data_IF_442873202366
#
_entry.id   IF_442873202366
#
_cell.length_a   1.000
_cell.length_b   1.000
_cell.length_c   1.000
_cell.angle_alpha   90.00
_cell.angle_beta   90.00
_cell.angle_gamma   90.00
#
_symmetry.space_group_name_H-M   'P 1'
#
loop_
_entity.id
_entity.type
_entity.pdbx_description
1 polymer ?
#
# COMPACT_ATOMS: atom_id res chain seq x y z
N UNK A 1 -1.63 -18.32 -33.49
CA UNK A 1 -2.19 -17.86 -32.52
C UNK A 1 -2.26 -18.11 -31.56
N UNK A 2 -3.85 -18.97 -31.07
CA UNK A 2 -4.05 -19.69 -30.04
C UNK A 2 -3.07 -20.54 -28.99
N UNK A 3 -1.87 -21.01 -29.63
CA UNK A 3 -0.85 -21.53 -28.51
C UNK A 3 -0.31 -20.28 -27.96
N UNK A 4 -0.10 -19.55 -28.37
CA UNK A 4 0.52 -18.39 -27.85
C UNK A 4 -0.34 -17.90 -27.17
N UNK A 5 -1.40 -18.01 -27.02
CA UNK A 5 -2.64 -16.90 -26.14
C UNK A 5 -2.28 -17.70 -24.83
N UNK A 6 -2.48 -19.03 -25.11
CA UNK A 6 -2.42 -19.81 -23.69
C UNK A 6 -1.08 -19.75 -23.23
N UNK A 7 -0.40 -19.86 -23.92
CA UNK A 7 1.35 -19.70 -23.48
C UNK A 7 1.07 -18.25 -22.27
N UNK A 8 1.07 -17.69 -22.88
CA UNK A 8 0.87 -16.05 -22.61
C UNK A 8 -0.24 -16.15 -20.71
N UNK A 9 -1.26 -16.85 -21.29
CA UNK A 9 -1.78 -17.07 -19.90
C UNK A 9 -1.59 -17.66 -18.74
N UNK A 10 -0.99 -18.77 -19.04
CA UNK A 10 0.14 -19.48 -18.29
C UNK A 10 1.09 -18.76 -17.57
N UNK A 11 1.64 -17.55 -18.69
CA UNK A 11 3.27 -16.86 -17.91
C UNK A 11 2.12 -15.71 -16.82
N UNK A 12 1.25 -15.20 -17.35
CA UNK A 12 0.55 -14.39 -16.75
C UNK A 12 -0.09 -15.36 -14.90
N UNK A 13 0.13 -16.30 -15.10
CA UNK A 13 -0.99 -16.49 -13.91
C UNK A 13 0.42 -17.25 -12.82
N UNK A 14 2.06 -17.25 -13.42
CA UNK A 14 3.46 -17.64 -12.92
C UNK A 14 3.77 -16.35 -12.47
N UNK A 15 3.31 -15.11 -12.56
CA UNK A 15 3.68 -13.78 -11.66
C UNK A 15 3.22 -14.24 -10.44
N UNK A 16 4.63 -14.36 -9.50
CA UNK A 16 4.01 -13.99 -7.82
C UNK A 16 2.96 -12.59 -7.54
N UNK A 17 1.89 -13.07 -6.87
CA UNK A 17 1.18 -11.98 -6.31
C UNK A 17 2.45 -11.07 -5.27
N UNK A 18 2.58 -9.99 -5.24
CA UNK A 18 3.29 -9.11 -5.04
C UNK A 18 2.03 -8.31 -4.00
N UNK A 19 2.56 -8.46 -2.64
CA UNK A 19 1.57 -7.46 -1.73
C UNK A 19 3.07 -6.74 -1.47
N UNK A 20 2.71 -5.31 -1.62
CA UNK A 20 3.35 -4.37 -1.18
C UNK A 20 2.91 -3.47 0.52
N UNK A 21 3.26 -3.42 1.27
CA UNK A 21 2.72 -2.52 2.52
C UNK A 21 2.86 -0.97 2.13
N UNK A 22 4.43 -0.96 1.43
CA UNK A 22 4.89 0.51 1.21
C UNK A 22 5.89 0.50 0.13
N UNK A 23 6.78 1.53 0.19
CA UNK A 23 8.33 1.26 -0.56
C UNK A 23 8.40 2.99 -0.17
N UNK A 24 10.32 2.88 -0.73
CA UNK A 24 11.05 3.59 -0.20
C UNK A 24 11.67 4.25 -1.77
N UNK A 25 11.57 5.49 -1.83
CA UNK A 25 12.25 6.06 -2.73
C UNK A 25 13.65 6.73 -2.54
N UNK A 26 14.47 7.18 -2.89
CA UNK A 26 15.53 7.31 -3.13
C UNK A 26 16.25 8.35 -4.20
N UNK A 27 15.94 9.45 -3.71
CA UNK A 27 17.02 10.42 -4.82
C UNK A 27 18.23 10.73 -5.15
N UNK A 28 18.42 10.17 -6.13
CA UNK A 28 20.09 10.33 -6.99
C UNK A 28 20.21 10.71 -7.91
N UNK A 29 21.41 11.59 -8.12
CA UNK A 29 21.68 12.72 -9.96
C UNK A 29 20.07 13.04 -10.11
N UNK A 30 19.35 13.97 -9.44
CA UNK A 30 18.13 14.62 -10.02
C UNK A 30 17.26 12.74 -10.34
N UNK A 31 17.22 11.81 -10.10
CA UNK A 31 16.33 10.74 -10.26
C UNK A 31 15.53 9.86 -9.51
N UNK A 32 14.63 9.47 -9.05
CA UNK A 32 13.72 8.54 -8.39
C UNK A 32 14.42 7.37 -8.07
N UNK A 33 14.84 6.54 -7.51
CA UNK A 33 15.21 5.04 -7.30
C UNK A 33 14.56 4.48 -6.31
N UNK A 34 13.89 3.20 -6.39
CA UNK A 34 14.15 1.88 -5.57
C UNK A 34 14.87 1.90 -4.42
N UNK A 35 14.50 1.79 -3.30
CA UNK A 35 15.44 1.52 -2.34
C UNK A 35 14.86 0.40 -1.61
N UNK A 36 15.46 -0.82 -1.30
CA UNK A 36 14.72 -2.17 -0.63
C UNK A 36 15.13 -1.93 1.01
N UNK A 37 13.84 -1.93 1.59
CA UNK A 37 13.79 -1.82 2.70
C UNK A 37 14.40 -2.88 3.68
N UNK A 38 14.95 -2.79 4.85
CA UNK A 38 15.77 -3.80 5.45
C UNK A 38 14.88 -5.12 6.51
N UNK A 39 14.01 -3.80 7.47
CA UNK A 39 12.73 -4.17 8.24
C UNK A 39 11.48 -3.17 8.18
N UNK A 40 10.73 -3.63 7.93
CA UNK A 40 9.28 -2.91 8.52
C UNK A 40 8.25 -3.77 9.56
N UNK A 41 7.94 -2.83 10.44
CA UNK A 41 7.34 -3.18 11.55
C UNK A 41 6.10 -2.60 11.67
N UNK A 42 4.96 -3.11 11.68
CA UNK A 42 3.28 -2.22 11.30
C UNK A 42 2.71 -2.93 12.61
N UNK A 43 1.82 -2.34 13.31
CA UNK A 43 0.78 -2.52 13.77
C UNK A 43 -0.58 -1.90 13.80
N UNK A 44 -1.97 -2.90 13.44
CA UNK A 44 -2.66 -2.30 13.42
C UNK A 44 -3.86 -2.34 14.75
N UNK A 45 -4.21 -1.07 15.82
CA UNK A 45 -5.33 -1.26 15.94
C UNK A 45 -6.67 -0.79 15.82
N UNK A 46 -7.50 -1.92 15.75
CA UNK A 46 -8.94 -1.14 15.48
C UNK A 46 -9.76 -1.34 16.80
N UNK A 47 -10.31 -0.34 16.65
CA UNK A 47 -11.08 -0.09 17.68
C UNK A 47 -12.52 1.02 17.57
N UNK A 48 -13.53 0.53 17.51
CA UNK A 48 -15.03 1.54 17.60
C UNK A 48 -15.03 2.17 15.93
N UNK A 49 -14.73 1.25 14.99
CA UNK A 49 -14.61 1.89 13.65
C UNK A 49 -13.54 2.30 12.99
N UNK A 50 -12.63 2.77 14.22
CA UNK A 50 -11.56 3.65 13.95
C UNK A 50 -10.21 2.53 14.24
N UNK A 51 -9.76 2.73 12.53
CA UNK A 51 -8.33 1.87 12.77
C UNK A 51 -7.25 2.78 13.44
N UNK A 52 -6.18 2.45 14.34
CA UNK A 52 -4.61 3.22 14.37
C UNK A 52 -3.40 1.98 14.04
N UNK A 53 -2.96 2.71 12.73
CA UNK A 53 -1.82 1.69 12.22
C UNK A 53 -0.51 2.84 12.74
N UNK A 54 0.13 2.26 13.43
CA UNK A 54 1.67 2.55 14.13
C UNK A 54 2.80 1.79 12.55
N UNK A 55 3.64 2.26 12.27
CA UNK A 55 4.51 2.21 11.35
C UNK A 55 6.01 2.00 11.60
N UNK A 56 6.51 1.53 11.42
CA UNK A 56 8.03 1.77 11.50
C UNK A 56 8.72 1.33 10.60
N UNK A 57 9.77 2.19 9.80
CA UNK A 57 10.38 1.55 8.31
C UNK A 57 11.77 1.83 8.46
N UNK A 58 12.53 0.70 8.43
CA UNK A 58 14.66 1.02 8.50
C UNK A 58 14.74 0.64 7.34
N UNK A 59 15.83 1.87 6.51
CA UNK A 59 16.28 1.37 5.56
C UNK A 59 17.26 0.69 5.68
N UNK A 60 17.88 -0.08 4.21
CA UNK A 60 18.98 -0.88 4.29
C UNK A 60 20.09 -0.18 5.19
N UNK A 61 21.34 -0.98 5.05
CA UNK A 61 22.80 -0.15 5.41
C UNK A 61 23.07 0.27 4.40
N UNK A 62 22.73 -0.19 2.89
CA UNK A 62 23.00 0.60 1.66
C UNK A 62 21.70 1.96 1.27
N UNK A 63 21.26 2.59 2.34
CA UNK A 63 20.84 3.96 2.31
C UNK A 63 22.23 5.39 1.41
N UNK A 64 21.65 5.20 -0.19
CA UNK A 64 22.18 6.43 -0.76
C UNK A 64 21.67 7.37 -1.50
N UNK A 65 21.89 8.58 -0.41
CA UNK A 65 20.76 9.36 -1.51
C UNK A 65 20.56 10.64 -0.59
N UNK A 66 20.58 11.85 -0.79
CA UNK A 66 19.95 13.53 -0.81
C UNK A 66 18.71 13.52 0.35
N UNK A 67 18.21 13.04 -0.18
CA UNK A 67 16.54 12.79 -0.17
C UNK A 67 15.45 11.35 -0.26
N UNK A 68 14.73 10.72 0.76
CA UNK A 68 14.31 9.62 0.83
C UNK A 68 12.75 10.21 1.06
N UNK A 69 11.61 9.32 0.31
CA UNK A 69 10.23 9.38 0.65
C UNK A 69 9.49 8.19 0.54
N UNK A 70 8.98 7.91 1.91
CA UNK A 70 8.34 6.32 1.84
C UNK A 70 7.31 6.79 2.39
N UNK A 71 6.11 5.81 1.03
CA UNK A 71 5.04 6.20 0.40
C UNK A 71 3.97 4.57 0.92
N UNK A 72 2.97 5.14 1.84
CA UNK A 72 2.33 4.13 1.92
C UNK A 72 0.81 4.42 1.75
N UNK A 73 -0.32 3.90 0.73
CA UNK A 73 -1.44 3.65 0.55
C UNK A 73 -2.42 3.86 1.88
N UNK A 74 -3.26 4.74 2.11
CA UNK A 74 -3.76 4.75 3.10
C UNK A 74 -5.37 4.56 2.81
N UNK A 75 -6.44 3.43 2.66
CA UNK A 75 -7.85 3.85 2.30
C UNK A 75 -8.77 4.46 3.30
N UNK A 76 -8.99 5.62 3.07
CA UNK A 76 -9.29 6.90 4.15
C UNK A 76 -9.16 7.70 3.19
N UNK A 77 -10.34 8.56 3.46
CA UNK A 77 -10.45 9.73 3.06
C UNK A 77 -9.47 10.73 3.55
N UNK A 78 -8.72 11.99 2.90
CA UNK A 78 -7.51 12.64 3.62
C UNK A 78 -8.37 13.65 4.79
N UNK A 79 -9.20 13.99 4.76
CA UNK A 79 -10.09 14.93 5.61
C UNK A 79 -10.28 14.46 7.40
N UNK A 80 -10.33 12.63 7.25
CA UNK A 80 -10.26 11.62 7.97
C UNK A 80 -9.04 10.96 9.00
N UNK A 81 -7.96 11.16 8.20
CA UNK A 81 -6.81 10.44 8.26
C UNK A 81 -5.94 11.48 9.35
N UNK A 82 -5.27 11.23 10.38
CA UNK A 82 -4.54 12.25 11.48
C UNK A 82 -3.09 10.94 12.14
N UNK A 83 -2.57 11.93 11.17
CA UNK A 83 -0.91 11.52 11.21
C UNK A 83 -0.27 12.56 12.88
N UNK A 84 0.94 11.44 13.53
CA UNK A 84 1.68 12.30 14.10
C UNK A 84 3.28 11.19 13.93
N UNK A 85 4.43 11.55 14.78
CA UNK A 85 5.44 11.44 14.87
C UNK A 85 5.51 10.75 16.10
N UNK A 86 6.06 9.63 16.53
CA UNK A 86 6.58 8.81 17.60
C UNK A 86 8.06 8.63 18.20
N UNK A 87 8.37 8.71 19.22
CA UNK A 87 9.55 7.98 19.46
C UNK A 87 10.06 6.52 19.76
N UNK A 88 9.88 6.03 18.81
CA UNK A 88 10.39 4.26 18.51
C UNK A 88 9.28 3.75 19.07
N UNK A 89 8.94 2.43 18.38
CA UNK A 89 7.83 1.33 18.73
C UNK A 89 7.63 0.93 19.88
N UNK A 90 6.35 1.33 20.37
CA UNK A 90 6.17 0.51 21.83
C UNK A 90 6.17 -0.74 21.72
N UNK A 91 6.66 -0.94 23.12
CA UNK A 91 6.06 -2.45 23.65
C UNK A 91 4.88 -2.93 23.28
N UNK A 92 3.89 -3.44 22.30
CA UNK A 92 3.00 -4.49 22.95
C UNK A 92 2.68 -5.54 23.45
N UNK A 93 2.09 -5.78 24.61
CA UNK A 93 1.83 -6.59 25.40
C UNK A 93 0.21 -7.27 25.11
N UNK A 94 0.16 -8.80 24.71
CA UNK A 94 -1.26 -9.12 24.41
C UNK A 94 -1.02 -10.71 23.95
N UNK A 95 -2.66 -11.53 24.05
CA UNK A 95 -2.52 -12.70 23.53
C UNK A 95 -2.08 -12.64 21.78
N UNK A 96 -1.08 -13.52 20.93
CA UNK A 96 -0.76 -13.86 19.69
C UNK A 96 -2.18 -14.11 19.11
N UNK A 97 -2.79 -13.65 18.34
CA UNK A 97 -3.90 -14.01 17.99
C UNK A 97 -3.55 -15.21 16.75
N UNK A 98 -2.35 -15.21 16.37
CA UNK A 98 -2.35 -16.20 15.07
C UNK A 98 -2.58 -17.59 15.80
N UNK A 99 -2.50 -17.70 17.06
CA UNK A 99 -2.44 -19.28 17.62
C UNK A 99 -3.90 -19.50 17.88
N UNK A 100 -5.17 -18.54 17.58
CA UNK A 100 -6.42 -18.54 17.64
C UNK A 100 -7.16 -18.41 16.26
N UNK A 101 -7.03 -17.72 15.39
CA UNK A 101 -7.45 -17.18 13.95
C UNK A 101 -6.78 -17.60 12.75
N UNK A 102 -6.45 -18.81 12.79
CA UNK A 102 -5.46 -19.25 11.19
C UNK A 102 -6.16 -19.11 10.29
N UNK A 103 -7.93 -19.38 10.24
CA UNK A 103 -8.39 -19.66 9.27
C UNK A 103 -9.18 -18.49 8.44
N UNK A 104 -10.04 -17.62 9.05
CA UNK A 104 -10.45 -16.25 8.86
C UNK A 104 -9.90 -14.91 8.22
N UNK A 105 -8.54 -14.83 9.52
CA UNK A 105 -7.84 -13.42 9.15
C UNK A 105 -7.21 -14.11 7.40
N UNK A 106 -6.34 -15.58 7.04
CA UNK A 106 -6.06 -15.71 5.76
C UNK A 106 -6.95 -15.83 4.47
N UNK A 107 -8.09 -15.67 4.59
CA UNK A 107 -9.38 -15.82 3.59
C UNK A 107 -9.44 -14.49 3.55
N UNK A 108 -9.68 -13.08 4.41
CA UNK A 108 -9.74 -12.05 3.93
C UNK A 108 -8.72 -11.76 3.59
N UNK A 109 -7.38 -11.67 4.06
CA UNK A 109 -6.03 -11.13 3.37
C UNK A 109 -5.83 -12.01 1.80
N UNK A 110 -6.23 -13.12 1.67
CA UNK A 110 -6.30 -13.67 0.76
C UNK A 110 -7.15 -12.99 -0.55
N UNK A 111 -8.38 -12.72 0.02
CA UNK A 111 -8.80 -11.71 -0.85
C UNK A 111 -8.40 -10.49 -1.46
N UNK A 112 -8.29 -9.55 -0.32
CA UNK A 112 -7.48 -8.54 -0.47
C UNK A 112 -6.61 -8.96 -1.76
N UNK A 113 -5.85 -9.42 -1.92
CA UNK A 113 -4.59 -9.57 -2.30
C UNK A 113 -5.44 -10.28 -3.87
N UNK A 114 -6.10 -10.35 -3.78
CA UNK A 114 -6.97 -11.51 -5.06
C UNK A 114 -7.96 -10.01 -5.68
N UNK A 115 -8.13 -8.98 -4.88
CA UNK A 115 -9.02 -7.79 -5.64
C UNK A 115 -7.78 -6.69 -5.74
N UNK A 116 -6.88 -6.47 -5.10
CA UNK A 116 -5.62 -5.53 -5.45
C UNK A 116 -4.85 -5.86 -5.87
N UNK A 117 -4.24 -6.88 -6.09
CA UNK A 117 -2.79 -7.33 -7.20
C UNK A 117 -3.68 -7.90 -8.27
N UNK A 118 -4.49 -8.72 -8.79
CA UNK A 118 -4.54 -9.71 -9.88
C UNK A 118 -5.13 -9.34 -10.43
N UNK A 119 -5.25 -8.78 -12.08
CA UNK A 119 -6.13 -8.38 -13.17
C UNK A 119 -7.52 -9.65 -13.24
N UNK A 120 -8.09 -10.64 -11.90
CA UNK A 120 -8.73 -11.44 -11.86
C UNK A 120 -9.96 -11.01 -12.21
N UNK A 121 -10.57 -9.38 -12.72
CA UNK A 121 -11.99 -9.22 -12.87
C UNK A 121 -12.08 -9.11 -14.82
N UNK A 122 -11.43 -8.80 -15.17
CA UNK A 122 -10.75 -8.94 -16.37
C UNK A 122 -10.58 -10.43 -17.15
N UNK A 123 -11.05 -11.22 -16.24
CA UNK A 123 -11.25 -12.49 -16.54
C UNK A 123 -12.08 -13.23 -16.17
N UNK A 124 -13.23 -13.38 -15.22
CA UNK A 124 -13.85 -13.78 -14.28
C UNK A 124 -15.44 -13.16 -15.23
N UNK A 125 -15.56 -11.77 -15.60
CA UNK A 125 -16.98 -11.52 -15.73
C UNK A 125 -16.71 -10.32 -17.03
N UNK A 126 -17.35 -10.37 -17.84
CA UNK A 126 -17.82 -9.69 -19.14
C UNK A 126 -18.11 -8.34 -18.73
N UNK A 127 -18.47 -7.03 -19.94
CA UNK A 127 -18.57 -5.91 -19.53
C UNK A 127 -19.07 -5.32 -18.16
N UNK A 128 -19.64 -5.99 -17.69
CA UNK A 128 -20.36 -5.65 -16.17
C UNK A 128 -19.55 -5.71 -14.50
N UNK A 129 -18.91 -6.37 -15.13
CA UNK A 129 -17.17 -6.36 -13.95
C UNK A 129 -16.78 -5.32 -14.51
N UNK A 130 -15.89 -5.18 -15.75
CA UNK A 130 -15.30 -4.54 -15.99
C UNK A 130 -15.89 -2.67 -15.46
N UNK A 131 -17.22 -2.70 -15.38
CA UNK A 131 -17.96 -1.46 -15.25
C UNK A 131 -17.67 -1.04 -13.18
N UNK A 132 -17.91 -2.44 -12.45
CA UNK A 132 -17.83 -1.87 -11.25
C UNK A 132 -16.13 -2.10 -10.73
N UNK A 133 -14.95 -2.71 -11.26
CA UNK A 133 -13.79 -2.27 -11.53
C UNK A 133 -13.76 -0.95 -11.77
N UNK A 134 -14.32 -0.59 -13.19
CA UNK A 134 -13.91 0.62 -13.50
C UNK A 134 -14.88 1.88 -12.34
N UNK A 135 -15.74 1.40 -12.07
CA UNK A 135 -16.65 2.15 -10.92
C UNK A 135 -16.37 2.28 -8.89
N UNK A 136 -15.53 0.88 -8.87
CA UNK A 136 -14.68 1.28 -7.61
C UNK A 136 -13.19 1.63 -8.07
N UNK A 137 -13.21 1.92 -8.93
CA UNK A 137 -11.61 2.72 -9.12
C UNK A 137 -12.01 4.44 -9.95
N UNK A 138 -12.29 3.97 -10.08
CA UNK A 138 -13.44 5.28 -10.53
C UNK A 138 -14.54 5.91 -9.58
N UNK A 139 -14.61 5.20 -8.15
CA UNK A 139 -14.35 5.80 -6.96
C UNK A 139 -13.29 6.90 -6.73
N UNK A 140 -12.79 7.84 -7.51
CA UNK A 140 -11.63 8.70 -7.58
C UNK A 140 -10.65 8.54 -7.41
N UNK A 141 -10.19 7.54 -8.31
CA UNK A 141 -9.26 8.40 -8.95
C UNK A 141 -9.42 8.78 -10.58
N UNK A 142 -10.10 10.43 -10.36
CA UNK A 142 -9.76 11.35 -11.04
C UNK A 142 -8.93 11.26 -11.88
N UNK A 143 -8.86 10.87 -13.67
CA UNK A 143 -8.34 11.81 -14.40
C UNK A 143 -8.96 13.20 -14.79
N UNK A 144 -8.69 14.57 -13.66
CA UNK A 144 -9.50 15.57 -14.21
C UNK A 144 -8.15 15.82 -14.70
N UNK A 145 -8.37 16.24 -16.44
CA UNK A 145 -7.58 17.25 -16.73
C UNK A 145 -7.24 18.37 -15.82
N UNK A 146 -6.65 18.37 -15.38
CA UNK A 146 -6.07 19.55 -13.99
C UNK A 146 -4.47 19.23 -14.24
N UNK A 147 -3.69 20.39 -14.78
CA UNK A 147 -2.54 20.89 -14.26
C UNK A 147 -2.34 20.52 -12.84
N UNK A 148 -2.41 19.79 -12.17
CA UNK A 148 -2.79 19.40 -10.91
C UNK A 148 -1.56 18.53 -9.80
N UNK A 149 -0.87 19.70 -8.83
CA UNK A 149 0.73 19.37 -8.70
C UNK A 149 -0.55 18.41 -7.02
N UNK A 150 0.38 17.86 -6.52
CA UNK A 150 0.11 17.31 -5.13
C UNK A 150 -0.60 17.68 -4.22
N UNK A 151 -1.87 17.16 -3.25
CA UNK A 151 -2.28 18.44 -2.45
C UNK A 151 -1.99 17.57 -1.15
N UNK A 152 -1.60 18.29 -0.15
CA UNK A 152 -1.47 18.32 1.02
C UNK A 152 -2.15 18.66 1.72
N UNK A 153 -2.43 17.59 2.42
CA UNK A 153 -4.06 17.99 3.45
C UNK A 153 -3.33 18.38 4.93
N UNK A 154 -2.42 16.97 4.94
CA UNK A 154 -2.40 17.29 6.54
C UNK A 154 -0.35 17.06 6.71
N UNK A 155 0.62 17.63 7.29
CA UNK A 155 2.08 17.95 7.24
C UNK A 155 2.25 18.07 9.00
N UNK A 156 2.88 17.21 9.32
CA UNK A 156 3.42 17.10 10.28
C UNK A 156 4.85 16.88 10.68
N UNK A 157 5.99 17.73 11.03
CA UNK A 157 7.32 17.38 10.91
C UNK A 157 7.61 17.57 12.57
N UNK A 158 8.65 16.33 12.83
CA UNK A 158 9.13 15.96 14.37
C UNK A 158 10.14 15.19 13.98
N UNK A 159 11.15 15.52 15.03
CA UNK A 159 12.61 14.45 14.89
C UNK A 159 13.56 14.15 13.99
N UNK A 160 13.39 15.62 12.78
CA UNK A 160 14.20 15.19 11.43
C UNK A 160 13.33 14.58 10.25
N UNK A 161 11.70 14.39 10.83
CA UNK A 161 10.71 13.44 9.38
C UNK A 161 9.85 14.37 9.28
N UNK A 162 9.31 14.42 8.63
CA UNK A 162 8.25 15.22 7.88
C UNK A 162 7.33 13.71 7.29
N UNK A 163 6.13 13.98 7.67
CA UNK A 163 4.94 13.15 7.32
C UNK A 163 3.65 13.46 6.51
N UNK A 164 3.61 14.00 5.69
CA UNK A 164 2.52 13.96 4.87
C UNK A 164 1.35 13.22 4.35
N UNK A 165 0.17 13.86 4.67
CA UNK A 165 -1.13 13.23 3.85
C UNK A 165 -1.45 13.89 2.73
N UNK A 166 -1.66 13.31 1.40
CA UNK A 166 -1.66 13.71 -0.03
C UNK A 166 -2.27 13.07 -0.97
N UNK A 167 -3.01 13.63 -1.48
CA UNK A 167 -3.91 13.13 -3.05
C UNK A 167 -3.59 13.77 -4.22
#
# INVERSE_FOLDING_TARGET
MRSVLVILMILLLLIPAASADGMIFVEDYDMWHLQPEENQLAAIQYENGRENLLISVSPGNEFSGNQAVWIVPVPAKPDTIRITILKGFPNLHGTNLEDSYTDAVGQAAAAEILYATFPLPILCGGPLVLSTFIFGMAGSVGYSDRSGGVEVWQQVERMGVTTEVVT
#
